data_IF_116834259227
#
_entry.id   IF_116834259227
#
_cell.length_a   1.000
_cell.length_b   1.000
_cell.length_c   1.000
_cell.angle_alpha   90.00
_cell.angle_beta   90.00
_cell.angle_gamma   90.00
#
_symmetry.space_group_name_H-M   'P 1'
#
loop_
_entity.id
_entity.type
_entity.pdbx_description
1 polymer ?
#
# COMPACT_ATOMS: atom_id res chain seq x y z
N UNK A 1 -22.32 3.79 -17.85
CA UNK A 1 -21.62 4.25 -16.37
C UNK A 1 -22.17 4.95 -15.33
N UNK A 2 -22.27 4.12 -14.29
CA UNK A 2 -22.66 5.37 -13.07
C UNK A 2 -21.62 5.29 -12.23
N UNK A 3 -20.93 6.30 -12.17
CA UNK A 3 -19.76 7.01 -10.70
C UNK A 3 -20.40 7.24 -9.98
N UNK A 4 -19.98 7.33 -8.54
CA UNK A 4 -20.34 7.53 -7.05
C UNK A 4 -19.11 7.94 -6.71
N UNK A 5 -19.15 9.40 -6.48
CA UNK A 5 -17.74 9.92 -5.36
C UNK A 5 -18.31 9.47 -3.52
N UNK A 6 -17.45 8.07 -3.03
CA UNK A 6 -17.05 7.90 -1.76
C UNK A 6 -16.73 8.87 -1.29
N UNK A 7 -15.71 9.52 -1.16
CA UNK A 7 -14.95 10.24 -0.49
C UNK A 7 -13.92 11.12 -1.09
N UNK A 8 -13.70 11.91 0.02
CA UNK A 8 -12.54 13.24 -0.71
C UNK A 8 -12.18 13.43 0.33
N UNK A 9 -10.02 12.90 -0.07
CA UNK A 9 -9.19 13.34 1.05
C UNK A 9 -8.53 14.93 1.37
N UNK A 10 -8.43 15.34 2.12
CA UNK A 10 -7.73 17.07 2.60
C UNK A 10 -6.36 16.38 2.16
N UNK A 11 -6.06 17.72 1.13
CA UNK A 11 -4.54 17.54 0.52
C UNK A 11 -4.41 18.92 1.10
N UNK A 12 -3.18 19.05 0.61
CA UNK A 12 -2.13 20.39 0.93
C UNK A 12 -1.01 20.60 -0.52
N UNK A 13 -1.82 19.71 -1.06
CA UNK A 13 -0.69 19.95 -2.68
C UNK A 13 -1.51 21.51 -3.21
N UNK A 14 -0.33 22.35 -3.68
CA UNK A 14 -0.34 23.46 -4.42
C UNK A 14 -0.52 22.88 -5.93
N UNK A 15 -2.15 22.75 -6.50
CA UNK A 15 -2.40 22.27 -8.02
C UNK A 15 -1.73 23.51 -9.17
N UNK A 16 -0.86 24.20 -8.38
CA UNK A 16 0.31 25.00 -9.56
C UNK A 16 1.80 24.52 -9.00
N UNK A 17 1.78 23.66 -8.14
CA UNK A 17 3.06 23.52 -8.10
C UNK A 17 3.40 22.41 -9.05
N UNK A 18 5.12 22.60 -10.08
CA UNK A 18 5.11 22.16 -11.03
C UNK A 18 6.52 21.19 -10.66
N UNK A 19 6.37 20.26 -9.83
CA UNK A 19 7.04 19.30 -9.43
C UNK A 19 6.83 18.71 -10.36
N UNK A 20 7.88 17.54 -11.10
CA UNK A 20 7.82 16.46 -12.23
C UNK A 20 6.76 15.64 -11.76
N UNK A 21 7.16 15.24 -10.36
CA UNK A 21 5.81 14.04 -9.76
C UNK A 21 4.80 14.27 -9.05
N UNK A 22 4.31 15.67 -9.49
CA UNK A 22 2.94 16.30 -9.72
C UNK A 22 2.35 16.55 -10.18
N UNK A 23 2.57 16.05 -11.28
CA UNK A 23 2.24 16.51 -12.53
C UNK A 23 1.94 15.58 -14.15
N UNK A 24 0.94 15.38 -15.08
CA UNK A 24 0.89 14.57 -15.92
C UNK A 24 0.28 13.25 -15.53
N UNK A 25 1.28 12.68 -15.51
CA UNK A 25 1.41 10.93 -15.56
C UNK A 25 1.16 11.15 -14.01
N UNK A 26 2.43 11.56 -12.94
CA UNK A 26 1.62 11.81 -11.67
C UNK A 26 0.63 12.60 -10.91
N UNK A 27 0.17 13.26 -11.21
CA UNK A 27 -0.83 14.01 -10.94
C UNK A 27 -1.94 13.41 -9.88
N UNK A 28 -1.81 13.69 -8.50
CA UNK A 28 -2.40 13.53 -7.26
C UNK A 28 -3.64 13.12 -7.42
N UNK A 29 -3.74 11.99 -6.75
CA UNK A 29 -5.91 11.93 -6.86
C UNK A 29 -6.55 11.81 -5.36
N UNK A 30 -7.00 12.54 -4.75
CA UNK A 30 -7.49 12.67 -3.28
C UNK A 30 -8.80 12.41 -3.46
N UNK A 31 -9.90 11.99 -4.28
CA UNK A 31 -11.02 11.49 -4.34
C UNK A 31 -11.45 9.58 -4.30
N UNK A 32 -11.80 8.95 -3.96
CA UNK A 32 -12.31 7.60 -3.80
C UNK A 32 -13.45 7.31 -4.46
N UNK A 33 -13.56 6.66 -5.59
CA UNK A 33 -14.77 6.66 -6.52
C UNK A 33 -14.98 4.57 -6.45
N UNK A 34 -16.42 4.89 -6.78
CA UNK A 34 -16.88 3.76 -7.00
C UNK A 34 -17.51 3.56 -8.85
N UNK A 35 -17.71 3.22 -9.72
CA UNK A 35 -17.91 3.40 -11.17
C UNK A 35 -18.27 1.82 -11.41
N UNK A 36 -19.68 1.39 -11.79
CA UNK A 36 -20.28 0.57 -12.12
C UNK A 36 -20.53 0.62 -13.35
N UNK A 37 -20.37 -0.72 -14.00
CA UNK A 37 -20.88 -0.93 -15.76
C UNK A 37 -19.74 0.44 -16.82
N UNK A 38 -18.58 0.01 -16.27
CA UNK A 38 -17.46 0.83 -17.24
C UNK A 38 -18.08 0.70 -18.61
N UNK A 39 -17.73 1.77 -19.19
CA UNK A 39 -17.45 1.72 -21.03
C UNK A 39 -16.31 0.89 -21.35
N UNK A 40 -16.77 -0.20 -22.20
CA UNK A 40 -16.09 -0.72 -22.71
C UNK A 40 -15.77 -0.71 -24.56
N UNK A 41 -14.06 -0.74 -24.89
CA UNK A 41 -14.36 -0.50 -26.22
C UNK A 41 -14.24 -2.17 -26.55
N UNK A 42 -14.51 -2.77 -27.36
CA UNK A 42 -14.76 -4.62 -28.10
C UNK A 42 -15.28 -4.94 -27.10
N UNK A 43 -14.78 -5.93 -26.88
CA UNK A 43 -15.47 -7.13 -25.81
C UNK A 43 -14.55 -7.63 -25.09
N UNK A 44 -15.38 -7.69 -23.57
CA UNK A 44 -14.65 -8.47 -22.41
C UNK A 44 -14.97 -9.78 -22.67
N UNK A 45 -13.96 -11.31 -22.42
CA UNK A 45 -14.64 -12.23 -22.46
C UNK A 45 -15.70 -12.81 -21.29
N UNK A 46 -16.79 -13.68 -21.48
CA UNK A 46 -17.26 -13.52 -20.31
C UNK A 46 -17.12 -14.25 -19.24
N UNK A 47 -15.94 -15.16 -19.48
CA UNK A 47 -15.58 -16.20 -18.67
C UNK A 47 -14.35 -15.54 -17.88
N UNK A 48 -14.09 -14.57 -17.86
CA UNK A 48 -13.02 -13.58 -17.11
C UNK A 48 -14.17 -13.29 -16.22
N UNK A 49 -13.26 -13.50 -14.65
CA UNK A 49 -14.43 -13.26 -13.58
C UNK A 49 -12.83 -13.26 -12.56
N UNK A 50 -12.59 -12.10 -12.07
CA UNK A 50 -12.06 -12.06 -10.90
C UNK A 50 -12.03 -10.66 -10.43
N UNK A 51 -10.74 -10.01 -10.00
CA UNK A 51 -9.85 -8.58 -9.85
C UNK A 51 -8.97 -8.19 -10.45
N UNK A 52 -8.44 -7.18 -10.93
CA UNK A 52 -7.33 -6.89 -10.73
C UNK A 52 -7.00 -6.06 -9.78
N UNK A 53 -5.78 -5.68 -9.00
CA UNK A 53 -5.30 -4.99 -8.11
C UNK A 53 -4.28 -4.57 -8.87
N UNK A 54 -4.51 -2.84 -7.80
CA UNK A 54 -3.07 -1.93 -8.59
C UNK A 54 -2.77 -1.11 -7.26
N UNK A 55 -1.42 -0.89 -6.45
CA UNK A 55 -1.33 -0.15 -5.45
C UNK A 55 -0.58 1.04 -5.93
N UNK A 56 -0.68 2.00 -5.82
CA UNK A 56 0.38 3.00 -6.60
C UNK A 56 0.68 3.89 -4.99
N UNK A 57 1.33 5.51 -5.30
CA UNK A 57 2.21 5.95 -4.48
C UNK A 57 1.16 7.35 -4.61
N UNK A 58 0.31 7.46 -4.10
CA UNK A 58 -0.28 9.00 -4.10
C UNK A 58 -0.16 10.27 -2.97
N UNK A 59 0.59 11.17 -3.54
CA UNK A 59 0.89 12.23 -2.27
C UNK A 59 -0.83 13.02 -1.88
N UNK A 60 -0.40 13.10 -1.02
CA UNK A 60 -1.72 13.78 -0.42
C UNK A 60 -1.49 15.49 0.15
N UNK A 61 -0.13 15.74 0.99
CA UNK A 61 0.24 16.63 1.60
C UNK A 61 1.98 16.73 1.16
N UNK A 62 1.49 18.53 0.74
CA UNK A 62 2.75 19.11 0.45
C UNK A 62 4.08 18.57 1.61
N UNK A 63 5.17 17.87 0.64
CA UNK A 63 6.48 17.08 1.24
C UNK A 63 6.98 18.35 2.63
N UNK A 64 7.95 17.66 3.46
CA UNK A 64 8.63 19.09 4.56
C UNK A 64 10.04 19.55 3.74
N UNK A 65 10.14 19.01 2.85
CA UNK A 65 11.40 19.26 2.13
C UNK A 65 10.82 18.65 0.67
N UNK A 66 11.90 17.82 0.18
CA UNK A 66 12.24 17.13 -0.84
C UNK A 66 10.97 16.05 -1.30
N UNK A 67 10.63 15.60 -2.47
CA UNK A 67 9.58 15.10 -3.00
C UNK A 67 10.41 14.34 -3.51
N UNK A 68 9.96 12.43 -3.26
CA UNK A 68 10.21 11.20 -4.02
C UNK A 68 8.94 10.51 -4.38
N UNK A 69 8.80 10.10 -5.25
CA UNK A 69 7.23 9.25 -5.97
C UNK A 69 7.27 7.97 -4.73
N UNK A 70 8.19 7.67 -4.20
CA UNK A 70 7.95 6.52 -3.25
C UNK A 70 7.37 7.50 -2.11
N UNK A 71 7.24 8.43 -1.76
CA UNK A 71 6.86 8.87 -0.68
C UNK A 71 5.35 9.35 -0.45
N UNK A 72 4.81 8.63 -1.71
CA UNK A 72 3.15 8.87 -2.00
C UNK A 72 2.63 7.73 -0.62
N UNK A 73 1.24 8.31 -0.21
CA UNK A 73 0.64 7.56 0.56
C UNK A 73 -0.32 5.78 -0.80
N UNK A 74 -0.27 5.01 0.26
CA UNK A 74 -0.86 3.64 -0.73
C UNK A 74 -2.36 4.12 -1.44
N UNK A 75 -2.62 4.07 -2.63
CA UNK A 75 -3.88 4.12 -3.00
C UNK A 75 -4.56 2.99 -3.87
N UNK A 76 -5.03 2.04 -3.47
CA UNK A 76 -5.05 0.66 -4.18
C UNK A 76 -6.22 0.95 -4.91
N UNK A 77 -6.41 0.09 -5.99
CA UNK A 77 -7.18 0.55 -7.45
C UNK A 77 -7.73 -1.12 -7.92
N UNK A 78 -9.21 -1.17 -7.49
CA UNK A 78 -9.79 -2.62 -8.63
C UNK A 78 -10.59 -2.02 -9.29
N UNK A 79 -9.62 -3.17 -10.26
CA UNK A 79 -11.10 -3.31 -11.77
C UNK A 79 -11.33 -4.95 -11.36
N UNK A 80 -12.75 -4.65 -11.32
CA UNK A 80 -13.74 -5.70 -11.24
C UNK A 80 -14.06 -6.67 -12.72
N UNK A 81 -13.97 -8.05 -12.73
CA UNK A 81 -14.63 -8.50 -14.08
C UNK A 81 -15.33 -9.52 -13.53
N UNK A 82 -16.82 -9.05 -14.55
CA UNK A 82 -17.66 -10.17 -14.01
C UNK A 82 -19.00 -9.95 -15.27
N UNK A 83 -19.31 -11.90 -15.69
CA UNK A 83 -20.16 -11.81 -17.02
C UNK A 83 -20.15 -10.44 -18.61
N UNK A 84 -18.20 -10.37 -18.63
CA UNK A 84 -18.09 -9.82 -19.36
C UNK A 84 -18.36 -7.90 -19.24
N UNK A 85 -18.39 -7.52 -17.76
CA UNK A 85 -18.65 -6.35 -17.95
C UNK A 85 -17.05 -5.98 -16.49
N UNK A 86 -17.23 -4.79 -16.67
CA UNK A 86 -16.03 -4.26 -15.33
C UNK A 86 -16.84 -3.11 -14.89
N UNK A 87 -15.86 -3.24 -13.32
CA UNK A 87 -16.50 -2.29 -12.62
C UNK A 87 -14.80 -1.33 -12.18
N UNK A 88 -15.46 -0.37 -11.40
CA UNK A 88 -14.13 0.45 -10.94
C UNK A 88 -14.21 0.67 -9.10
N UNK A 89 -13.11 0.40 -8.33
CA UNK A 89 -12.70 1.57 -7.19
C UNK A 89 -11.78 1.26 -7.21
N UNK A 90 -11.40 2.46 -6.50
CA UNK A 90 -10.27 2.97 -5.65
C UNK A 90 -10.00 3.40 -4.19
N UNK A 91 -9.56 3.06 -3.23
CA UNK A 91 -9.75 3.82 -1.58
C UNK A 91 -8.11 3.89 -1.27
N UNK A 92 -7.96 5.13 -0.65
CA UNK A 92 -6.22 4.88 -0.08
C UNK A 92 -6.38 3.72 1.07
N UNK A 93 -4.90 3.63 1.36
CA UNK A 93 -4.89 2.70 2.62
C UNK A 93 -4.91 3.47 3.47
N UNK A 94 -5.46 3.12 4.71
CA UNK A 94 -5.40 3.96 5.90
C UNK A 94 -4.58 3.76 6.80
N UNK A 95 -3.47 3.75 6.61
CA UNK A 95 -2.56 3.47 7.57
C UNK A 95 -2.39 4.09 8.50
N UNK A 96 -1.67 4.23 9.61
CA UNK A 96 -1.40 5.49 10.95
C UNK A 96 -1.01 6.47 10.29
N UNK A 97 0.44 6.23 9.25
CA UNK A 97 0.86 7.43 9.26
C UNK A 97 0.02 8.34 8.41
N UNK A 98 -0.84 7.71 7.23
CA UNK A 98 -1.92 8.56 6.73
C UNK A 98 -3.30 9.30 7.39
N UNK A 99 -3.51 8.29 8.70
CA UNK A 99 -4.50 8.95 9.18
C UNK A 99 -3.73 10.06 10.00
N UNK A 100 -3.18 9.90 10.99
CA UNK A 100 -2.28 11.09 11.45
C UNK A 100 -2.48 12.43 10.50
N UNK A 101 -1.49 12.20 9.28
CA UNK A 101 -1.33 13.37 8.23
C UNK A 101 -2.88 14.05 8.31
N UNK A 102 -3.46 12.80 7.97
CA UNK A 102 -5.22 13.93 7.35
C UNK A 102 -5.36 14.46 8.78
N UNK A 103 -5.76 13.95 9.86
CA UNK A 103 -5.84 14.73 11.38
C UNK A 103 -4.95 16.12 11.10
N UNK A 104 -3.54 16.05 11.44
CA UNK A 104 -2.80 17.03 11.40
C UNK A 104 -3.07 18.66 10.31
N UNK A 105 -3.70 17.58 8.90
CA UNK A 105 -4.02 18.27 7.88
C UNK A 105 -2.31 18.84 7.16
N UNK A 106 -1.74 17.90 6.72
CA UNK A 106 0.00 18.66 6.91
C UNK A 106 1.09 17.18 7.03
N UNK A 107 2.03 17.16 6.35
CA UNK A 107 3.03 16.37 6.37
C UNK A 107 3.41 15.86 7.78
N UNK A 108 3.97 15.47 8.02
CA UNK A 108 4.53 14.72 9.52
C UNK A 108 5.68 14.42 9.51
N UNK A 109 5.87 13.17 8.06
CA UNK A 109 7.43 12.83 7.67
C UNK A 109 7.88 13.24 6.71
N UNK A 110 9.36 13.49 6.98
CA UNK A 110 10.49 13.65 6.01
C UNK A 110 10.18 12.35 4.70
N UNK A 111 10.67 12.90 3.41
CA UNK A 111 9.98 12.06 2.40
C UNK A 111 11.65 11.28 2.34
N UNK A 112 12.43 10.59 1.57
CA UNK A 112 13.53 9.53 0.83
C UNK A 112 14.46 10.51 0.46
N UNK A 113 14.38 11.38 -0.11
CA UNK A 113 15.40 12.34 -0.46
C UNK A 113 15.79 13.46 0.15
N UNK A 114 14.91 13.34 1.53
CA UNK A 114 15.59 14.88 2.36
C UNK A 114 16.39 14.31 3.01
N UNK A 115 17.45 14.85 3.28
CA UNK A 115 18.32 14.64 4.70
C UNK A 115 19.12 16.12 4.77
N UNK A 116 19.25 16.57 5.19
CA UNK A 116 19.22 15.55 6.95
C UNK A 116 17.30 15.57 7.47
N UNK A 117 16.67 14.27 8.01
CA UNK A 117 15.28 14.37 7.82
C UNK A 117 15.04 15.23 9.11
N UNK A 118 13.50 15.85 8.73
CA UNK A 118 12.95 16.56 9.40
C UNK A 118 11.72 16.35 10.21
N UNK A 119 11.48 15.05 9.82
CA UNK A 119 9.97 14.09 10.83
C UNK A 119 10.05 14.29 12.07
N UNK A 120 8.72 14.89 12.09
CA UNK A 120 8.58 15.34 13.46
C UNK A 120 7.96 13.99 14.39
N UNK A 121 7.71 13.20 13.97
CA UNK A 121 7.42 11.67 14.82
C UNK A 121 8.60 10.44 14.07
N UNK A 122 8.58 9.72 15.12
CA UNK A 122 9.58 8.22 14.27
C UNK A 122 8.93 7.93 13.14
N UNK A 123 9.79 6.91 12.27
CA UNK A 123 9.33 6.15 11.20
C UNK A 123 8.50 4.96 12.02
N UNK A 124 8.78 3.97 11.62
CA UNK A 124 8.11 2.58 11.18
C UNK A 124 8.94 1.47 10.70
N UNK A 125 8.67 0.19 11.95
CA UNK A 125 9.61 -0.72 11.72
C UNK A 125 11.05 -1.17 11.04
N UNK A 126 11.84 -1.53 10.59
CA UNK A 126 13.33 -1.96 10.73
C UNK A 126 13.74 -0.70 10.21
N UNK A 127 13.51 0.43 9.26
CA UNK A 127 13.97 0.91 8.66
C UNK A 127 13.58 2.65 9.50
N UNK A 128 12.69 2.56 10.45
CA UNK A 128 12.65 3.37 11.40
C UNK A 128 12.49 5.05 10.81
N UNK A 129 12.95 5.40 9.89
CA UNK A 129 13.09 6.65 9.60
C UNK A 129 11.97 7.77 9.10
N UNK A 130 11.26 6.98 7.99
CA UNK A 130 10.03 7.25 6.67
C UNK A 130 8.71 6.58 7.70
N UNK A 131 7.20 7.45 6.78
CA UNK A 131 6.09 6.95 7.41
C UNK A 131 6.37 5.24 6.57
N UNK A 132 5.67 4.89 7.40
CA UNK A 132 4.39 3.62 6.56
C UNK A 132 3.75 3.94 5.67
N UNK A 133 3.81 4.07 4.18
CA UNK A 133 2.75 4.37 3.46
C UNK A 133 1.94 3.58 2.84
N UNK A 134 2.46 1.97 3.22
CA UNK A 134 2.08 1.03 2.16
C UNK A 134 1.46 1.43 0.89
N UNK A 135 2.30 1.88 0.24
CA UNK A 135 2.34 2.34 -1.19
C UNK A 135 2.75 1.33 -2.41
N UNK A 136 3.58 0.31 -2.07
CA UNK A 136 4.31 -0.49 -3.23
C UNK A 136 3.61 -1.46 -3.74
N UNK A 137 3.45 -2.61 -2.91
CA UNK A 137 2.94 -3.97 -3.64
C UNK A 137 1.87 -4.07 -3.14
N UNK A 138 0.93 -4.86 -3.75
CA UNK A 138 -0.48 -5.78 -3.17
C UNK A 138 -0.31 -6.84 -3.45
N UNK A 139 -0.61 -8.22 -2.95
CA UNK A 139 -0.53 -9.48 -2.83
C UNK A 139 -2.07 -9.92 -2.14
N UNK A 140 -2.64 -11.47 -2.11
CA UNK A 140 -4.03 -11.71 -2.13
C UNK A 140 -3.89 -12.80 -1.22
N UNK A 141 -3.58 -13.39 -0.13
CA UNK A 141 -3.48 -14.02 0.72
C UNK A 141 -4.56 -14.36 1.64
N UNK A 142 -4.83 -15.65 1.95
CA UNK A 142 -6.18 -15.66 2.65
C UNK A 142 -7.46 -14.90 2.68
N UNK A 143 -7.75 -14.96 1.40
CA UNK A 143 -9.10 -13.63 1.17
C UNK A 143 -8.46 -12.31 1.15
N UNK A 144 -7.51 -11.86 1.85
CA UNK A 144 -7.69 -10.49 2.14
C UNK A 144 -6.77 -10.21 0.84
N UNK A 145 -6.58 -8.70 0.58
CA UNK A 145 -5.93 -8.05 -0.46
C UNK A 145 -4.62 -7.22 0.68
N UNK A 146 -3.28 -7.26 0.71
CA UNK A 146 -2.30 -6.93 1.85
C UNK A 146 -1.48 -6.55 0.93
N UNK A 147 -1.72 -4.81 1.21
CA UNK A 147 -0.68 -3.62 1.02
C UNK A 147 0.42 -4.05 1.67
N UNK A 148 1.78 -3.40 0.58
CA UNK A 148 2.81 -3.26 1.20
C UNK A 148 4.07 -2.08 1.05
N UNK A 149 4.94 -1.82 2.21
CA UNK A 149 6.08 -0.53 1.65
C UNK A 149 7.28 -1.25 1.52
N UNK A 150 8.08 -0.96 0.94
CA UNK A 150 9.16 -0.87 0.57
C UNK A 150 10.32 -1.21 1.72
N UNK A 151 10.37 -0.22 2.10
CA UNK A 151 11.11 -0.20 3.56
C UNK A 151 10.67 -0.83 5.05
N UNK A 152 9.94 -1.88 4.68
CA UNK A 152 9.28 -2.63 5.68
C UNK A 152 8.25 -1.94 6.58
N UNK A 153 7.18 -2.61 6.82
CA UNK A 153 6.04 -1.97 7.20
C UNK A 153 5.10 -2.93 7.75
N UNK A 154 3.59 -2.30 8.06
CA UNK A 154 3.07 -3.36 8.52
C UNK A 154 2.08 -3.14 6.98
N UNK A 155 1.56 -5.07 6.99
CA UNK A 155 0.65 -5.28 6.09
C UNK A 155 -0.82 -4.54 6.29
N UNK A 156 -1.46 -3.71 5.51
CA UNK A 156 -2.61 -3.69 5.75
C UNK A 156 -3.59 -4.34 4.87
N UNK A 157 -4.84 -4.90 5.47
CA UNK A 157 -5.75 -5.93 5.19
C UNK A 157 -7.01 -5.20 3.90
N UNK A 158 -7.06 -5.33 3.46
CA UNK A 158 -8.51 -4.81 2.91
C UNK A 158 -9.57 -6.22 2.26
N UNK A 159 -10.63 -5.78 2.10
CA UNK A 159 -11.33 -6.93 0.95
C UNK A 159 -11.19 -6.44 -0.32
N UNK A 160 -10.06 -7.67 -1.48
CA UNK A 160 -10.59 -7.61 -2.76
C UNK A 160 -11.10 -7.12 -3.37
N UNK A 161 -12.56 -6.86 -3.47
CA UNK A 161 -13.78 -6.86 -4.10
C UNK A 161 -13.78 -5.69 -3.52
N UNK A 162 -14.16 -5.20 -2.27
CA UNK A 162 -14.95 -3.76 -1.97
C UNK A 162 -14.01 -2.91 -1.52
N UNK A 163 -12.67 -3.43 -1.24
CA UNK A 163 -11.73 -2.32 -0.76
C UNK A 163 -11.85 -1.86 0.85
N UNK A 164 -13.25 -2.92 1.18
CA UNK A 164 -13.53 -2.36 2.79
C UNK A 164 -12.01 -2.25 3.79
N UNK A 165 -12.04 -1.61 4.57
CA UNK A 165 -10.47 -1.83 5.07
C UNK A 165 -10.36 -2.41 6.85
N UNK A 166 -9.86 -3.64 6.74
CA UNK A 166 -9.44 -4.37 8.13
C UNK A 166 -8.27 -3.80 9.04
N UNK A 167 -7.84 -2.88 8.98
CA UNK A 167 -6.50 -2.63 9.73
C UNK A 167 -5.45 -3.38 9.05
N UNK A 168 -4.16 -3.25 10.05
CA UNK A 168 -3.01 -4.21 9.89
C UNK A 168 -3.20 -5.62 10.03
N UNK A 169 -1.95 -6.56 9.41
CA UNK A 169 -2.54 -7.79 9.66
C UNK A 169 -1.62 -8.08 11.10
N UNK A 170 -2.24 -8.89 11.59
CA UNK A 170 -1.77 -9.14 13.10
C UNK A 170 -1.03 -10.73 13.25
N UNK A 171 -1.92 -11.47 12.20
CA UNK A 171 -1.05 -12.77 12.54
C UNK A 171 -1.30 -13.56 13.73
N UNK A 172 -2.59 -13.78 14.09
CA UNK A 172 -2.88 -14.15 15.68
C UNK A 172 -2.00 -13.16 16.92
N UNK A 173 -1.04 -12.36 16.61
CA UNK A 173 -0.45 -11.23 17.24
C UNK A 173 1.26 -11.90 17.01
N UNK A 174 1.49 -12.81 16.16
CA UNK A 174 2.88 -13.15 15.87
C UNK A 174 3.24 -11.81 14.66
N UNK A 175 2.91 -10.71 14.47
CA UNK A 175 3.09 -10.03 13.28
C UNK A 175 4.78 -9.49 13.73
N UNK A 176 5.88 -9.62 13.07
CA UNK A 176 7.25 -9.30 13.66
C UNK A 176 7.41 -7.81 13.37
N UNK A 177 7.71 -7.68 14.48
CA UNK A 177 8.08 -6.15 15.10
C UNK A 177 9.02 -5.17 14.17
N UNK A 178 9.83 -6.05 12.91
CA UNK A 178 10.77 -4.77 11.70
C UNK A 178 10.03 -4.99 10.73
N UNK A 179 8.57 -5.56 10.59
CA UNK A 179 7.62 -5.43 9.88
C UNK A 179 7.82 -6.26 8.89
N UNK A 180 7.62 -6.15 7.29
CA UNK A 180 7.36 -6.92 6.40
C UNK A 180 8.08 -5.76 4.86
N UNK A 181 8.32 -6.64 3.93
CA UNK A 181 9.03 -5.50 2.87
C UNK A 181 7.78 -5.95 1.84
N UNK A 182 7.71 -5.06 0.83
CA UNK A 182 7.14 -5.18 -0.47
C UNK A 182 7.83 -6.53 -0.93
N UNK A 183 6.80 -6.79 -1.81
CA UNK A 183 6.84 -7.96 -3.13
C UNK A 183 7.32 -9.08 -2.28
N UNK A 184 6.30 -9.58 -1.83
CA UNK A 184 5.91 -10.81 -0.87
C UNK A 184 5.10 -11.88 -1.85
N UNK A 185 5.49 -12.88 -1.67
CA UNK A 185 4.80 -13.94 -2.82
C UNK A 185 3.99 -14.88 -1.92
N UNK A 186 3.19 -15.33 -3.07
CA UNK A 186 1.54 -16.58 -2.58
C UNK A 186 2.04 -17.55 -3.13
N UNK A 187 2.77 -18.84 -2.46
CA UNK A 187 2.90 -19.82 -3.29
C UNK A 187 1.46 -20.43 -3.85
N UNK A 188 0.72 -20.56 -5.07
CA UNK A 188 0.01 -21.05 -5.41
C UNK A 188 -0.50 -22.30 -4.94
N UNK A 189 0.41 -23.37 -4.50
CA UNK A 189 0.17 -24.72 -4.49
C UNK A 189 -0.04 -25.35 -3.01
N UNK A 190 0.57 -24.16 -2.05
CA UNK A 190 0.57 -24.48 -0.76
C UNK A 190 -0.83 -23.57 -0.39
N UNK A 191 -0.61 -22.29 -1.00
CA UNK A 191 -1.20 -21.15 -0.28
C UNK A 191 -0.48 -20.76 0.99
N UNK A 192 0.89 -20.47 1.06
CA UNK A 192 1.34 -20.33 2.00
C UNK A 192 2.57 -18.95 0.98
N UNK A 193 2.15 -17.58 2.21
CA UNK A 193 2.61 -16.19 2.31
C UNK A 193 4.62 -16.15 2.31
N UNK A 194 4.87 -16.11 1.38
CA UNK A 194 6.56 -15.78 1.58
C UNK A 194 6.70 -14.29 2.01
N UNK A 195 7.40 -14.29 2.63
CA UNK A 195 7.67 -12.62 3.05
C UNK A 195 9.41 -12.80 3.31
N UNK A 196 10.08 -11.38 3.82
CA UNK A 196 11.02 -11.06 3.66
C UNK A 196 11.06 -9.81 4.94
N UNK A 197 11.56 -9.35 5.72
CA UNK A 197 11.76 -8.01 5.65
C UNK A 197 13.78 -8.07 5.79
N UNK A 198 13.94 -6.42 5.96
CA UNK A 198 15.91 -6.17 5.42
C UNK A 198 15.70 -5.01 6.63
N UNK A 199 17.25 -5.04 7.09
CA UNK A 199 17.45 -3.65 8.05
C UNK A 199 18.86 -3.17 7.88
N UNK A 200 19.00 -2.38 8.41
CA UNK A 200 21.05 -1.86 8.74
C UNK A 200 21.28 -2.50 9.14
N UNK A 201 21.25 -3.11 10.46
CA UNK A 201 21.56 -3.05 11.72
C UNK A 201 21.39 -4.96 11.45
N UNK A 202 22.54 -5.85 11.65
CA UNK A 202 22.42 -7.42 12.02
C UNK A 202 20.69 -7.31 12.88
N UNK A 203 20.36 -8.92 12.42
CA UNK A 203 20.83 -9.54 11.13
C UNK A 203 20.41 -9.36 10.05
N UNK A 204 20.48 -8.17 9.71
CA UNK A 204 20.21 -7.41 8.46
C UNK A 204 18.85 -7.70 7.24
N UNK A 205 18.24 -9.54 7.67
CA UNK A 205 17.17 -9.37 6.97
C UNK A 205 16.63 -10.33 7.78
N UNK A 206 15.49 -10.98 7.62
CA UNK A 206 14.75 -11.93 8.20
C UNK A 206 14.13 -12.95 7.10
N UNK A 207 14.10 -13.92 6.74
CA UNK A 207 12.92 -14.76 5.88
C UNK A 207 11.56 -15.61 7.06
N UNK A 208 10.49 -15.20 6.42
CA UNK A 208 8.92 -15.58 7.03
C UNK A 208 7.94 -16.36 6.31
N UNK A 209 7.44 -17.41 6.82
CA UNK A 209 6.39 -17.80 6.03
C UNK A 209 5.06 -18.17 6.28
N UNK A 210 3.67 -17.41 6.15
CA UNK A 210 2.85 -17.28 6.68
C UNK A 210 1.38 -18.38 6.03
N UNK A 211 1.04 -19.78 7.20
CA UNK A 211 0.13 -20.15 6.19
C UNK A 211 -0.90 -19.82 6.09
N UNK A 212 -2.17 -20.88 4.54
CA UNK A 212 -3.41 -20.53 4.40
C UNK A 212 -4.21 -19.64 5.26
N UNK A 213 -3.74 -20.26 6.48
CA UNK A 213 -4.77 -19.61 7.89
C UNK A 213 -4.50 -18.70 8.36
N UNK A 214 -3.41 -17.88 8.07
CA UNK A 214 -2.83 -16.60 8.06
C UNK A 214 -1.97 -16.95 9.41
N UNK A 215 -1.52 -17.89 9.90
CA UNK A 215 -0.19 -18.28 11.13
C UNK A 215 0.93 -18.12 10.62
N UNK A 216 1.82 -17.23 11.35
CA UNK A 216 2.92 -17.19 10.79
C UNK A 216 3.78 -18.33 11.43
N UNK A 217 4.20 -19.17 10.69
CA UNK A 217 4.44 -20.43 10.89
C UNK A 217 6.21 -20.65 10.31
N UNK A 218 7.17 -20.03 9.96
CA UNK A 218 8.35 -19.54 9.50
C UNK A 218 8.33 -18.19 9.87
N UNK A 219 9.63 -17.84 10.89
CA UNK A 219 9.99 -16.20 11.06
C UNK A 219 12.08 -16.93 11.77
N UNK A 220 12.82 -16.76 10.67
CA UNK A 220 14.02 -17.03 10.76
C UNK A 220 14.83 -15.65 10.29
N UNK A 221 15.96 -15.28 11.28
CA UNK A 221 17.61 -14.70 10.40
C UNK A 221 18.27 -15.14 9.86
N UNK A 222 18.29 -14.55 8.43
CA UNK A 222 19.19 -14.76 7.42
C UNK A 222 20.68 -14.38 7.45
N UNK A 223 21.75 -15.25 8.48
CA UNK A 223 23.35 -14.76 8.23
C UNK A 223 23.70 -14.00 7.23
N UNK A 224 23.59 -12.97 6.52
CA UNK A 224 23.97 -11.86 5.41
C UNK A 224 25.47 -11.67 6.21
N UNK A 225 26.34 -11.89 5.78
CA UNK A 225 28.10 -11.51 5.78
C UNK A 225 27.95 -9.84 5.60
N UNK A 226 28.56 -8.96 6.69
CA UNK A 226 28.59 -7.27 6.95
C UNK A 226 29.62 -7.19 6.14
#
# INVERSE_FOLDING_TARGET
MKATLVNRVRSTIDPRDNHPYLNGAWTPMFEEWDAEDLGVEGRLPRDLDGVYLRNTENPVHQPLGKYHPFDGDGMLHAIAFEDGKAGYRNRFVRTAGFLAEQQAGRALWSGLAEMPPRSERPGWGAQGALKDSSSTDVVVHAGRALTSFYQCGALYQLDPRTLEQHGPAQWHGAFPAEGVSAHAKVDAASGELLFFNYSKQAPYMHYGVVDRDGRLVHYRPLPLPG
#
